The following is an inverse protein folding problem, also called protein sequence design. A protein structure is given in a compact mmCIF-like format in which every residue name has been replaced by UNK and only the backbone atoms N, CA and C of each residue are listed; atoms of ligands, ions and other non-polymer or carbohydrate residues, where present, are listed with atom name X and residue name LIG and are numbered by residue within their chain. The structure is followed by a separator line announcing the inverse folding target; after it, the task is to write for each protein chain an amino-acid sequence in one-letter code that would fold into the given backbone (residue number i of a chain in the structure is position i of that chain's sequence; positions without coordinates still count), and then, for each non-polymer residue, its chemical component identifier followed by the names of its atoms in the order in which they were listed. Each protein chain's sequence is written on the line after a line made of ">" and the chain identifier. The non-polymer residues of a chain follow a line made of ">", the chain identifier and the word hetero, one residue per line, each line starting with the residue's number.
data_IF_632137026314
#
_entry.id   IF_632137026314
#
_cell.length_a   1.000
_cell.length_b   1.000
_cell.length_c   1.000
_cell.angle_alpha   90.00
_cell.angle_beta   90.00
_cell.angle_gamma   90.00
#
_symmetry.space_group_name_H-M   'P 1'
#
loop_
_entity.id
_entity.type
_entity.pdbx_description
1 polymer ?
#
# COMPACT_ATOMS: atom_id res chain seq x y z
N UNK A 1 22.05 14.01 24.16
CA UNK A 1 21.78 14.16 22.85
C UNK A 1 20.63 15.34 23.02
N UNK A 2 20.63 16.09 21.79
CA UNK A 2 19.88 17.12 21.47
C UNK A 2 19.11 17.09 20.23
N UNK A 3 17.76 16.72 20.24
CA UNK A 3 17.05 16.60 18.61
C UNK A 3 16.33 17.41 18.30
N UNK A 4 16.33 18.98 17.62
CA UNK A 4 15.18 18.99 17.60
C UNK A 4 14.39 19.11 16.37
N UNK A 5 13.10 18.86 16.20
CA UNK A 5 12.37 19.04 15.04
C UNK A 5 11.45 19.95 14.38
N UNK A 6 11.08 19.74 13.03
CA UNK A 6 10.29 20.64 12.66
C UNK A 6 8.89 21.31 12.93
N UNK A 7 8.17 21.48 12.77
CA UNK A 7 6.72 22.09 13.21
C UNK A 7 6.33 21.16 12.26
N UNK A 8 4.61 20.75 12.45
CA UNK A 8 3.86 20.47 11.78
C UNK A 8 2.81 21.21 11.35
N UNK A 9 2.87 21.98 9.95
CA UNK A 9 2.18 22.86 10.06
C UNK A 9 0.49 22.54 8.97
N UNK A 10 -0.22 23.69 9.14
CA UNK A 10 -1.42 23.40 8.32
C UNK A 10 -1.96 24.28 7.36
N UNK A 11 -1.82 24.50 6.20
CA UNK A 11 -2.19 25.86 5.56
C UNK A 11 -1.49 26.57 5.31
N UNK A 12 -0.20 26.36 5.94
CA UNK A 12 1.23 26.86 6.48
C UNK A 12 1.30 27.76 7.97
N UNK A 13 -0.10 27.51 8.73
CA UNK A 13 0.46 27.89 9.88
C UNK A 13 1.01 26.78 11.17
N UNK A 14 1.25 27.38 12.19
CA UNK A 14 1.67 26.37 12.91
C UNK A 14 0.65 25.48 13.61
N UNK A 15 0.00 23.99 13.55
CA UNK A 15 -0.63 23.56 14.53
C UNK A 15 -0.79 23.19 15.34
N UNK A 16 -1.78 23.82 16.23
CA UNK A 16 -1.77 23.91 17.88
C UNK A 16 -3.04 24.06 18.43
N UNK A 17 -3.12 23.93 19.12
CA UNK A 17 -4.51 23.25 20.16
C UNK A 17 -5.10 24.51 20.35
N UNK A 18 -4.36 25.74 20.48
CA UNK A 18 -4.97 27.62 20.88
C UNK A 18 -6.16 27.49 19.61
N UNK A 19 -5.57 27.33 18.12
CA UNK A 19 -6.24 28.22 17.26
C UNK A 19 -7.06 26.58 16.40
N UNK A 20 -7.26 25.84 17.16
CA UNK A 20 -8.01 24.32 17.13
C UNK A 20 -7.93 23.87 15.64
N UNK A 21 -6.73 23.64 15.31
CA UNK A 21 -6.47 23.12 14.06
C UNK A 21 -5.73 21.82 14.15
N UNK A 22 -5.61 21.74 14.75
CA UNK A 22 -5.02 20.10 15.38
C UNK A 22 -6.03 18.93 14.58
N UNK A 23 -5.45 17.99 14.10
CA UNK A 23 -5.86 16.38 13.78
C UNK A 23 -5.38 15.64 15.22
N UNK A 24 -5.98 15.01 15.84
CA UNK A 24 -6.01 13.30 16.14
C UNK A 24 -4.74 12.92 15.63
N UNK A 25 -4.17 11.61 16.29
CA UNK A 25 -3.69 10.72 15.52
C UNK A 25 -4.75 9.66 15.29
N UNK A 26 -5.83 9.79 16.48
CA UNK A 26 -6.40 9.07 16.17
C UNK A 26 -7.81 8.59 15.82
N UNK A 27 -8.07 10.12 14.73
CA UNK A 27 -8.38 10.59 13.98
C UNK A 27 -7.89 10.29 12.19
N UNK A 28 -6.67 10.45 12.40
CA UNK A 28 -6.09 10.18 10.89
C UNK A 28 -5.95 8.30 10.56
N UNK A 29 -5.82 8.03 11.81
CA UNK A 29 -5.65 6.42 11.85
C UNK A 29 -7.10 6.21 11.49
N UNK A 30 -8.67 6.76 11.70
CA UNK A 30 -9.70 5.84 10.90
C UNK A 30 -9.75 6.11 9.87
N UNK A 31 -8.34 6.53 8.93
CA UNK A 31 -8.86 7.45 7.40
C UNK A 31 -7.74 5.94 6.95
N UNK A 32 -6.28 6.23 7.37
CA UNK A 32 -5.13 6.06 7.04
C UNK A 32 -4.45 4.72 7.86
N UNK A 33 -3.71 3.34 7.11
CA UNK A 33 -2.99 2.87 7.95
C UNK A 33 -1.82 3.69 8.82
N UNK A 34 -1.57 2.87 10.00
CA UNK A 34 -0.22 3.45 10.67
C UNK A 34 0.87 3.37 9.78
N UNK A 35 0.99 2.55 8.79
CA UNK A 35 2.28 2.27 7.67
C UNK A 35 2.13 3.74 6.87
N UNK A 36 1.02 3.80 6.39
CA UNK A 36 1.20 4.86 5.22
C UNK A 36 1.21 6.80 6.28
N UNK A 37 0.58 6.36 7.73
CA UNK A 37 0.91 7.79 8.42
C UNK A 37 2.44 8.05 8.86
N UNK A 38 3.52 7.03 9.09
CA UNK A 38 4.39 6.44 9.32
C UNK A 38 5.43 6.99 8.29
N UNK A 39 4.85 6.35 6.89
CA UNK A 39 5.60 6.91 5.59
C UNK A 39 5.49 8.42 5.27
N UNK A 40 4.10 8.82 5.67
CA UNK A 40 4.21 10.57 5.08
C UNK A 40 4.80 11.15 6.60
N UNK A 41 5.26 11.00 7.44
CA UNK A 41 5.90 11.57 8.31
C UNK A 41 6.85 11.41 8.41
N UNK A 42 7.68 10.52 8.34
CA UNK A 42 9.34 10.14 7.71
C UNK A 42 9.39 10.32 6.48
N UNK A 43 8.51 10.66 5.51
CA UNK A 43 8.51 11.54 3.82
C UNK A 43 9.82 12.46 4.03
N UNK A 44 9.73 13.75 4.58
CA UNK A 44 10.40 14.94 5.58
C UNK A 44 11.52 15.11 6.25
N UNK A 45 12.41 15.64 6.07
CA UNK A 45 13.78 15.69 7.01
C UNK A 45 12.79 16.08 8.15
N UNK A 46 13.37 15.66 9.75
CA UNK A 46 12.57 15.76 11.08
C UNK A 46 13.17 16.86 11.32
N UNK A 47 13.79 17.77 10.95
CA UNK A 47 14.27 19.30 11.32
C UNK A 47 13.39 20.10 10.48
N UNK A 48 12.94 19.60 9.06
CA UNK A 48 12.21 20.59 8.37
C UNK A 48 10.77 20.66 8.58
N UNK A 49 9.70 21.74 8.59
CA UNK A 49 8.32 21.91 8.41
C UNK A 49 7.97 20.92 7.96
N UNK A 50 6.77 20.26 8.72
CA UNK A 50 5.88 19.15 7.81
C UNK A 50 4.46 19.30 7.87
N UNK A 51 4.33 20.21 6.43
CA UNK A 51 3.00 20.71 6.02
C UNK A 51 1.78 18.75 5.62
N UNK A 52 1.10 19.44 6.25
CA UNK A 52 -0.01 18.55 6.81
C UNK A 52 -0.92 18.61 5.80
N UNK A 53 -1.50 17.95 4.92
CA UNK A 53 -2.66 18.22 3.84
C UNK A 53 -2.81 16.54 3.42
N UNK A 54 -4.74 16.34 3.21
CA UNK A 54 -4.92 14.87 3.13
C UNK A 54 -4.58 14.66 1.77
N UNK A 55 -4.46 15.41 0.66
CA UNK A 55 -3.61 15.47 -0.61
C UNK A 55 -2.51 14.57 -0.46
N UNK A 56 -1.17 15.32 0.20
CA UNK A 56 0.22 14.74 0.52
C UNK A 56 -0.25 13.20 1.26
N UNK A 57 -0.69 12.62 2.36
CA UNK A 57 -1.15 11.39 3.01
C UNK A 57 -1.14 10.64 1.40
N UNK A 58 -2.52 11.13 0.86
CA UNK A 58 -2.78 10.04 -0.54
C UNK A 58 -2.02 9.97 -1.40
N UNK A 59 -0.94 10.63 -1.41
CA UNK A 59 0.63 10.47 -2.25
C UNK A 59 0.96 9.49 -1.70
N UNK A 60 1.54 9.79 -0.38
CA UNK A 60 2.13 8.69 0.33
C UNK A 60 1.69 7.20 0.12
N UNK A 61 0.13 7.76 0.57
CA UNK A 61 -0.52 6.10 0.39
C UNK A 61 -0.20 5.22 -0.94
N UNK A 62 -0.30 5.77 -2.35
CA UNK A 62 -0.28 5.75 -3.53
C UNK A 62 1.24 4.90 -3.34
N UNK A 63 2.14 5.51 -2.79
CA UNK A 63 3.53 5.53 -2.87
C UNK A 63 4.17 3.93 -2.52
N UNK A 64 3.60 3.87 -1.07
CA UNK A 64 3.64 2.83 -0.22
C UNK A 64 3.26 1.61 -0.70
N UNK A 65 1.98 1.86 -1.39
CA UNK A 65 1.30 0.90 -2.06
C UNK A 65 2.17 -0.01 -3.07
N UNK A 66 2.72 0.81 -3.46
CA UNK A 66 4.21 0.35 -4.69
C UNK A 66 4.78 -0.44 -3.93
N UNK A 67 5.41 0.12 -3.04
CA UNK A 67 6.44 -1.11 -1.68
C UNK A 67 5.81 -2.13 -1.60
N UNK A 68 4.48 -2.27 -1.43
CA UNK A 68 3.62 -3.39 -0.96
C UNK A 68 2.99 -4.44 -2.03
N UNK A 69 3.25 -3.75 -3.46
CA UNK A 69 3.09 -4.68 -4.83
C UNK A 69 4.31 -5.22 -4.76
N UNK A 70 5.33 -4.85 -4.58
CA UNK A 70 6.83 -5.04 -4.88
C UNK A 70 7.20 -6.31 -4.21
N UNK A 71 6.98 -6.46 -2.79
CA UNK A 71 7.08 -7.38 -1.90
C UNK A 71 6.16 -8.58 -2.13
N UNK A 72 5.33 -8.61 -2.42
CA UNK A 72 4.17 -9.19 -2.86
C UNK A 72 4.19 -10.33 -3.79
N UNK A 73 4.64 -9.25 -4.56
CA UNK A 73 5.46 -10.14 -6.27
C UNK A 73 6.77 -11.08 -6.16
N UNK A 74 7.49 -10.06 -5.35
CA UNK A 74 8.68 -11.31 -4.35
C UNK A 74 8.90 -12.24 -3.75
N UNK A 75 7.57 -12.39 -3.12
CA UNK A 75 7.29 -13.45 -2.61
C UNK A 75 6.43 -14.59 -3.23
N UNK A 76 5.78 -14.32 -4.42
CA UNK A 76 5.11 -14.87 -5.02
C UNK A 76 6.25 -15.85 -5.88
N UNK A 77 7.20 -14.88 -6.12
CA UNK A 77 8.28 -15.38 -7.29
C UNK A 77 9.18 -16.29 -7.09
N UNK A 78 9.56 -16.09 -5.65
CA UNK A 78 10.43 -17.17 -4.43
C UNK A 78 9.27 -18.45 -4.08
N UNK A 79 8.23 -18.62 -4.31
CA UNK A 79 7.58 -19.62 -3.99
C UNK A 79 7.71 -20.28 -5.54
N UNK A 80 7.65 -19.36 -6.08
CA UNK A 80 7.84 -20.53 -7.70
C UNK A 80 9.03 -20.89 -8.27
N UNK A 81 9.91 -20.23 -7.58
CA UNK A 81 11.49 -20.02 -7.98
C UNK A 81 11.91 -21.40 -7.59
N UNK A 82 13.16 -21.98 -8.69
CA UNK A 82 13.42 -23.93 -8.21
C UNK A 82 14.84 -22.92 -7.21
N UNK A 83 15.02 -23.90 -5.86
CA UNK A 83 16.60 -23.66 -5.72
C UNK A 83 17.58 -23.65 -6.50
N UNK A 84 18.63 -22.52 -6.43
CA UNK A 84 20.04 -22.49 -7.38
C UNK A 84 20.99 -21.66 -6.88
N UNK A 85 21.65 -21.97 -7.65
CA UNK A 85 23.03 -20.59 -7.34
C UNK A 85 22.41 -19.30 -7.10
N UNK A 86 23.47 -18.21 -6.12
CA UNK A 86 23.40 -17.09 -6.21
C UNK A 86 24.04 -16.08 -7.32
N UNK A 87 22.92 -15.22 -7.60
CA UNK A 87 23.63 -14.46 -8.68
C UNK A 87 23.81 -13.30 -8.41
N UNK A 88 25.31 -13.21 -7.97
CA UNK A 88 26.38 -12.41 -7.20
C UNK A 88 26.08 -10.92 -8.25
N UNK A 89 25.99 -10.64 -9.73
CA UNK A 89 25.57 -9.50 -9.96
C UNK A 89 24.59 -8.51 -9.90
N UNK A 90 23.57 -9.56 -9.70
CA UNK A 90 22.38 -9.20 -9.25
C UNK A 90 22.26 -8.72 -7.72
N UNK A 91 23.26 -9.35 -6.96
CA UNK A 91 23.27 -9.30 -5.17
C UNK A 91 24.49 -7.65 -4.95
N UNK A 92 25.13 -7.84 -6.01
CA UNK A 92 25.65 -6.37 -6.21
C UNK A 92 25.25 -5.21 -5.96
N UNK A 93 24.16 -5.41 -6.81
CA UNK A 93 23.21 -4.05 -7.33
C UNK A 93 22.02 -3.39 -5.71
N UNK A 94 21.28 -4.80 -5.07
CA UNK A 94 20.93 -4.50 -3.84
C UNK A 94 21.98 -4.03 -2.97
N UNK A 95 23.09 -4.38 -2.41
CA UNK A 95 24.47 -4.61 -1.88
C UNK A 95 25.08 -2.64 -1.77
N UNK A 96 25.07 -2.67 -3.30
CA UNK A 96 25.04 -0.53 -3.60
C UNK A 96 24.37 0.22 -2.88
N UNK A 97 22.85 0.05 -2.59
CA UNK A 97 21.43 0.36 -2.84
C UNK A 97 21.86 0.24 -0.68
N UNK A 98 21.84 -0.83 -0.29
CA UNK A 98 22.22 -0.96 1.08
C UNK A 98 22.94 0.02 1.62
N UNK A 99 24.39 0.38 0.96
CA UNK A 99 25.21 0.82 1.49
C UNK A 99 24.39 2.10 1.60
N UNK A 100 23.97 3.00 0.40
CA UNK A 100 23.66 4.53 0.14
C UNK A 100 22.58 4.85 1.02
N UNK A 101 21.35 3.07 1.16
CA UNK A 101 20.43 3.57 2.72
C UNK A 101 21.21 3.37 3.64
N UNK A 102 22.20 3.10 4.02
CA UNK A 102 22.83 3.16 5.26
C UNK A 102 23.39 4.52 5.42
N UNK A 103 23.78 4.83 4.85
CA UNK A 103 24.60 6.61 4.44
C UNK A 103 23.86 7.60 4.65
N UNK A 104 22.42 6.94 3.93
CA UNK A 104 21.57 8.18 4.07
C UNK A 104 20.99 8.34 5.81
N UNK A 105 20.81 7.60 6.56
CA UNK A 105 20.45 7.31 8.20
C UNK A 105 21.55 7.70 8.50
N UNK A 106 22.78 7.72 8.69
CA UNK A 106 23.88 7.96 9.43
C UNK A 106 24.20 9.92 8.72
N UNK A 107 23.60 10.14 7.47
CA UNK A 107 23.96 11.75 7.18
C UNK A 107 22.61 12.58 8.34
N UNK A 108 22.99 12.60 9.14
CA UNK A 108 21.55 13.20 9.84
C UNK A 108 20.49 12.76 9.67
N UNK A 109 20.28 11.29 9.90
CA UNK A 109 18.87 10.82 9.55
C UNK A 109 17.53 11.07 8.63
N UNK A 110 18.75 10.92 7.38
CA UNK A 110 18.00 11.39 5.92
C UNK A 110 17.13 10.54 5.56
N UNK A 111 15.89 10.49 6.15
CA UNK A 111 14.74 9.57 5.92
C UNK A 111 14.40 9.67 4.75
N UNK A 112 13.75 11.04 4.05
CA UNK A 112 13.05 11.28 2.40
C UNK A 112 14.43 10.20 1.70
N UNK A 113 15.85 10.49 1.83
CA UNK A 113 16.74 9.87 1.33
C UNK A 113 16.81 8.29 1.21
N UNK A 114 16.37 7.80 2.25
CA UNK A 114 16.52 6.29 2.52
C UNK A 114 15.39 5.62 2.24
N UNK A 115 14.29 6.66 2.49
CA UNK A 115 12.88 6.48 1.52
C UNK A 115 13.15 6.14 -0.23
N UNK A 116 13.75 6.72 -0.47
CA UNK A 116 14.40 7.10 -2.15
C UNK A 116 15.20 5.66 -2.73
N UNK A 117 15.96 5.69 -1.78
CA UNK A 117 16.55 3.82 -2.34
C UNK A 117 16.36 3.09 -1.67
N UNK A 118 14.91 2.91 -1.08
CA UNK A 118 14.00 1.69 -1.17
C UNK A 118 12.83 1.72 -2.16
N UNK A 119 12.53 3.19 -2.58
CA UNK A 119 12.06 2.89 -3.46
C UNK A 119 12.56 2.65 -4.99
N UNK A 120 14.16 2.92 -4.96
CA UNK A 120 15.00 2.65 -5.90
C UNK A 120 14.82 0.64 -5.95
N UNK A 121 15.15 0.04 -4.96
CA UNK A 121 15.32 -0.96 -4.79
C UNK A 121 14.11 -1.93 -5.25
N UNK A 122 13.06 -1.29 -5.03
CA UNK A 122 11.95 -1.73 -5.26
C UNK A 122 11.43 -2.29 -7.13
N UNK A 123 11.94 -0.45 -7.42
CA UNK A 123 12.59 -0.50 -8.96
C UNK A 123 13.30 -1.49 -9.56
N UNK A 124 14.46 -2.19 -8.97
CA UNK A 124 15.74 -3.17 -9.77
C UNK A 124 15.04 -4.84 -8.66
N UNK A 125 14.12 -4.41 -8.12
CA UNK A 125 13.24 -5.52 -7.55
C UNK A 125 12.75 -6.33 -9.03
N UNK A 126 11.73 -5.12 -9.36
CA UNK A 126 10.17 -5.40 -10.44
C UNK A 126 11.48 -5.75 -12.05
N UNK A 127 12.58 -5.18 -12.24
CA UNK A 127 13.27 -5.25 -12.98
C UNK A 127 14.19 -6.75 -13.15
N UNK A 128 13.99 -7.34 -11.80
CA UNK A 128 15.16 -8.49 -11.62
C UNK A 128 13.60 -9.60 -12.34
N UNK A 129 12.15 -9.51 -11.23
CA UNK A 129 11.35 -9.98 -11.52
C UNK A 129 10.85 -10.39 -13.22
N UNK A 130 10.79 -8.95 -13.67
CA UNK A 130 10.07 -8.83 -15.37
C UNK A 130 11.55 -9.83 -16.08
N UNK A 131 12.33 -9.82 -15.94
CA UNK A 131 13.52 -10.31 -16.57
C UNK A 131 13.32 -12.05 -16.36
N UNK A 132 13.09 -12.61 -15.23
CA UNK A 132 12.85 -13.72 -14.49
C UNK A 132 13.82 -14.83 -14.80
N UNK A 133 13.63 -15.62 -14.56
CA UNK A 133 15.34 -17.05 -14.41
C UNK A 133 15.78 -16.93 -13.11
N UNK A 134 15.82 -15.97 -12.19
CA UNK A 134 16.65 -16.26 -11.34
C UNK A 134 15.80 -17.42 -9.99
N UNK A 135 16.85 -17.36 -9.20
CA UNK A 135 16.53 -18.72 -8.34
C UNK A 135 16.24 -18.33 -6.95
N UNK A 136 15.55 -19.02 -6.12
CA UNK A 136 15.11 -18.88 -5.24
C UNK A 136 15.83 -18.25 -3.86
N UNK A 137 17.16 -18.86 -3.83
CA UNK A 137 18.43 -18.39 -2.88
C UNK A 137 18.60 -17.05 -3.28
N UNK A 138 18.86 -16.46 -4.61
CA UNK A 138 18.90 -15.36 -5.34
C UNK A 138 17.75 -14.40 -4.64
N UNK A 139 16.51 -14.45 -5.21
CA UNK A 139 14.86 -13.71 -4.89
C UNK A 139 15.66 -13.73 -2.68
N UNK A 140 15.20 -14.76 -2.33
CA UNK A 140 15.28 -14.38 -0.86
C UNK A 140 16.27 -13.96 -0.35
N UNK A 141 17.03 -13.69 -0.99
CA UNK A 141 18.50 -12.60 -0.57
C UNK A 141 17.93 -11.65 -0.70
N UNK A 142 16.87 -10.94 -1.79
CA UNK A 142 16.50 -9.62 -2.64
C UNK A 142 15.24 -9.21 -0.99
N UNK A 143 14.59 -10.02 -0.82
CA UNK A 143 13.45 -10.15 0.10
C UNK A 143 14.23 -9.73 1.58
N UNK A 144 15.62 -10.33 1.95
CA UNK A 144 16.11 -9.95 3.40
C UNK A 144 16.37 -8.43 3.40
N UNK A 145 17.06 -7.96 2.11
CA UNK A 145 17.24 -6.51 2.29
C UNK A 145 16.23 -5.99 2.26
N UNK A 146 14.50 -5.93 1.61
CA UNK A 146 13.88 -5.51 1.40
C UNK A 146 13.26 -5.17 3.40
N UNK A 147 13.39 -6.51 3.58
CA UNK A 147 12.69 -6.51 4.90
C UNK A 147 13.78 -5.72 6.17
N UNK A 148 15.09 -5.67 5.93
CA UNK A 148 16.01 -4.82 6.66
C UNK A 148 15.71 -3.40 6.54
N UNK A 149 15.25 -3.05 5.85
CA UNK A 149 15.18 -1.89 4.95
C UNK A 149 14.38 -1.03 5.72
N UNK A 150 12.62 -1.91 5.53
CA UNK A 150 11.46 -1.94 6.27
C UNK A 150 11.22 -1.70 7.76
N UNK A 151 11.90 -2.88 8.10
CA UNK A 151 12.01 -3.13 9.56
C UNK A 151 13.06 -1.62 10.51
N UNK A 152 14.28 -1.53 9.78
CA UNK A 152 14.85 -0.18 10.16
C UNK A 152 14.54 1.24 10.20
N UNK A 153 13.18 1.37 9.05
CA UNK A 153 12.29 2.48 9.16
C UNK A 153 10.78 2.63 9.79
N UNK A 154 10.50 1.20 10.19
CA UNK A 154 10.11 0.89 11.16
C UNK A 154 8.76 0.64 10.64
N UNK A 155 8.49 0.02 9.60
CA UNK A 155 7.49 -0.76 8.85
C UNK A 155 7.23 -2.12 9.07
N UNK A 156 6.29 -2.09 10.36
CA UNK A 156 6.10 -3.59 10.56
C UNK A 156 4.80 -4.32 9.77
N UNK A 157 5.37 -5.68 9.75
CA UNK A 157 3.71 -6.38 9.01
C UNK A 157 3.40 -5.73 7.51
N UNK A 158 4.17 -5.17 6.69
CA UNK A 158 3.56 -4.61 5.70
C UNK A 158 2.68 -5.57 4.83
N UNK A 159 3.04 -7.21 4.51
CA UNK A 159 2.23 -7.74 4.38
C UNK A 159 0.73 -8.29 4.83
N UNK A 160 1.23 -8.22 6.51
CA UNK A 160 0.17 -8.59 7.48
C UNK A 160 -1.17 -7.21 7.33
N UNK A 161 -0.47 -6.25 7.05
CA UNK A 161 -1.94 -5.21 7.38
C UNK A 161 -3.07 -5.62 6.26
N UNK A 162 -2.34 -5.84 4.59
CA UNK A 162 -3.41 -6.12 3.55
C UNK A 162 -4.25 -7.23 4.81
N UNK A 163 -3.75 -8.31 4.75
CA UNK A 163 -4.42 -9.65 5.65
C UNK A 163 -5.51 -8.83 6.89
N UNK A 164 -5.45 -7.90 8.02
CA UNK A 164 -6.03 -7.47 8.60
C UNK A 164 -7.07 -6.58 7.77
N UNK A 165 -6.96 -6.16 6.70
CA UNK A 165 -8.28 -5.20 5.97
C UNK A 165 -9.03 -6.45 4.98
N UNK A 166 -8.64 -7.79 5.24
CA UNK A 166 -9.21 -8.92 5.11
C UNK A 166 -9.95 -9.35 6.27
N UNK A 167 -10.00 -8.81 7.69
CA UNK A 167 -10.80 -9.29 8.76
C UNK A 167 -11.29 -8.13 8.77
N UNK A 168 -11.31 -7.06 8.61
CA UNK A 168 -12.42 -6.06 8.66
C UNK A 168 -13.88 -6.47 8.49
N UNK A 169 -14.66 -6.33 9.52
CA UNK A 169 -15.57 -7.15 10.19
C UNK A 169 -16.93 -6.51 9.79
N UNK A 170 -16.08 -4.93 9.30
CA UNK A 170 -17.51 -3.70 8.93
C UNK A 170 -17.41 -4.35 7.61
N UNK A 171 -15.98 -4.14 6.51
CA UNK A 171 -16.45 -4.61 5.50
C UNK A 171 -17.08 -5.95 5.02
N UNK A 172 -16.57 -6.74 5.97
CA UNK A 172 -16.98 -8.11 5.69
C UNK A 172 -18.64 -8.09 5.62
N UNK A 173 -19.13 -7.76 7.00
CA UNK A 173 -20.49 -7.64 6.75
C UNK A 173 -21.35 -6.87 5.86
N UNK A 174 -20.95 -5.68 4.82
CA UNK A 174 -21.36 -4.58 4.50
C UNK A 174 -21.29 -5.62 2.98
N UNK A 175 -20.24 -6.28 2.57
CA UNK A 175 -19.86 -7.29 1.44
C UNK A 175 -20.86 -8.25 1.23
N UNK A 176 -20.90 -9.11 2.73
CA UNK A 176 -22.42 -9.49 3.06
C UNK A 176 -23.71 -9.52 2.53
N UNK A 177 -24.04 -8.41 2.89
CA UNK A 177 -25.17 -7.97 2.80
C UNK A 177 -25.21 -7.72 1.20
N UNK A 178 -24.50 -7.18 0.81
CA UNK A 178 -24.14 -6.74 -0.75
C UNK A 178 -24.68 -7.85 -1.61
N UNK A 179 -23.73 -8.89 -1.47
CA UNK A 179 -24.18 -10.44 -2.32
C UNK A 179 -25.15 -10.78 -1.41
N UNK A 180 -25.77 -10.64 -0.95
CA UNK A 180 -27.52 -11.02 -0.75
C UNK A 180 -28.26 -10.21 -1.42
N UNK A 181 -27.72 -9.20 -2.02
CA UNK A 181 -28.85 -8.00 -2.53
C UNK A 181 -28.67 -8.68 -3.71
N UNK A 182 -27.76 -9.04 -3.92
CA UNK A 182 -27.39 -9.74 -5.78
C UNK A 182 -27.80 -11.14 -5.36
N UNK A 183 -28.32 -11.43 -4.86
CA UNK A 183 -28.74 -13.22 -4.78
C UNK A 183 -27.71 -14.37 -4.52
N UNK A 184 -26.49 -13.80 -4.60
CA UNK A 184 -25.08 -15.13 -4.49
C UNK A 184 -25.09 -15.62 -3.08
N UNK A 185 -25.30 -16.82 -3.60
CA UNK A 185 -24.42 -17.96 -2.76
C UNK A 185 -22.80 -17.95 -2.49
N UNK A 186 -22.70 -17.73 -1.17
CA UNK A 186 -21.61 -17.76 -0.14
C UNK A 186 -21.40 -19.15 0.35
N UNK A 187 -19.89 -19.76 0.03
CA UNK A 187 -19.65 -21.14 0.84
C UNK A 187 -18.91 -20.76 1.95
N UNK A 188 -17.99 -19.23 1.64
CA UNK A 188 -17.30 -18.94 2.65
C UNK A 188 -17.86 -17.32 3.31
N UNK A 189 -17.56 -16.78 4.35
CA UNK A 189 -17.51 -15.37 4.30
C UNK A 189 -16.24 -15.03 4.62
N UNK A 190 -15.39 -15.41 3.43
CA UNK A 190 -14.13 -14.99 3.80
C UNK A 190 -14.30 -13.35 2.55
N UNK A 191 -13.84 -12.49 2.77
CA UNK A 191 -13.90 -11.08 1.90
C UNK A 191 -13.33 -11.42 0.75
N UNK A 192 -12.78 -11.70 0.47
CA UNK A 192 -12.01 -12.64 -1.28
C UNK A 192 -12.62 -12.95 -1.70
N UNK A 193 -13.47 -14.07 -1.16
CA UNK A 193 -13.96 -14.74 -2.18
C UNK A 193 -16.01 -14.33 -2.81
N UNK A 194 -15.90 -13.13 -1.66
CA UNK A 194 -17.31 -12.24 -1.75
C UNK A 194 -16.95 -11.72 -2.64
N UNK A 195 -15.70 -10.95 -2.52
CA UNK A 195 -15.52 -10.05 -4.06
C UNK A 195 -15.77 -10.50 -5.40
N UNK A 196 -14.33 -11.65 -5.28
CA UNK A 196 -14.70 -12.86 -6.55
C UNK A 196 -16.38 -12.81 -7.45
N UNK A 197 -16.59 -13.66 -6.22
CA UNK A 197 -18.08 -13.40 -6.70
C UNK A 197 -19.25 -12.55 -7.11
N UNK A 198 -18.85 -11.37 -6.53
CA UNK A 198 -19.02 -9.82 -6.94
C UNK A 198 -19.10 -9.96 -8.85
N UNK A 199 -17.62 -10.09 -8.92
CA UNK A 199 -16.82 -9.63 -9.48
C UNK A 199 -17.54 -10.61 -11.05
N UNK A 200 -17.41 -11.77 -10.26
CA UNK A 200 -18.10 -13.09 -11.91
C UNK A 200 -19.69 -12.49 -11.88
N UNK A 201 -20.09 -12.10 -11.24
CA UNK A 201 -21.28 -11.75 -11.31
C UNK A 201 -21.64 -10.54 -12.45
N UNK A 202 -20.36 -9.43 -12.13
CA UNK A 202 -20.80 -8.39 -12.91
C UNK A 202 -20.41 -8.80 -14.22
N UNK A 203 -19.17 -9.35 -14.50
CA UNK A 203 -18.86 -10.09 -15.56
C UNK A 203 -19.55 -11.04 -16.39
N UNK A 204 -20.67 -12.02 -15.72
CA UNK A 204 -21.19 -12.10 -16.49
C UNK A 204 -22.85 -11.60 -17.15
N UNK A 205 -23.29 -10.47 -16.36
CA UNK A 205 -24.15 -9.41 -16.53
C UNK A 205 -23.80 -9.10 -18.00
N UNK A 206 -22.60 -8.15 -17.43
CA UNK A 206 -22.14 -7.52 -19.02
C UNK A 206 -21.53 -8.48 -20.42
N UNK A 207 -21.55 -9.44 -20.31
CA UNK A 207 -21.63 -10.73 -20.96
C UNK A 207 -23.21 -10.86 -21.53
N UNK A 208 -24.07 -10.89 -21.20
CA UNK A 208 -26.09 -10.87 -21.36
C UNK A 208 -26.57 -9.42 -21.82
N UNK A 209 -25.06 -8.44 -21.72
CA UNK A 209 -25.47 -7.31 -22.18
C UNK A 209 -26.47 -6.50 -21.01
N UNK A 210 -26.63 -6.53 -19.67
CA UNK A 210 -27.31 -6.38 -18.72
C UNK A 210 -26.56 -4.97 -18.09
N UNK A 211 -25.87 -3.75 -18.70
CA UNK A 211 -25.16 -3.18 -18.80
C UNK A 211 -25.47 -2.61 -17.70
N UNK A 212 -26.27 -1.97 -16.86
CA UNK A 212 -27.12 -1.14 -16.19
C UNK A 212 -26.47 -1.94 -14.76
N UNK A 213 -27.28 -3.55 -14.63
CA UNK A 213 -26.89 -4.12 -13.24
C UNK A 213 -25.35 -4.52 -13.02
N UNK A 214 -24.76 -4.33 -14.18
CA UNK A 214 -23.26 -4.84 -14.02
C UNK A 214 -22.28 -3.13 -13.47
N UNK A 215 -23.03 -1.99 -14.21
CA UNK A 215 -22.72 -1.08 -13.47
C UNK A 215 -23.31 -0.51 -11.79
N UNK A 216 -23.74 -0.75 -11.55
CA UNK A 216 -24.91 -0.96 -10.10
C UNK A 216 -23.95 -1.53 -9.50
N UNK A 217 -23.41 -2.98 -9.87
CA UNK A 217 -22.67 -3.70 -9.23
C UNK A 217 -21.23 -3.51 -9.08
N UNK A 218 -20.75 -2.58 -9.76
CA UNK A 218 -19.18 -1.91 -9.87
C UNK A 218 -19.70 -0.81 -9.10
N UNK A 219 -20.69 0.16 -8.75
CA UNK A 219 -20.85 1.05 -8.16
C UNK A 219 -20.88 0.89 -6.78
N UNK A 220 -21.34 -0.35 -6.89
CA UNK A 220 -22.07 -0.61 -4.75
C UNK A 220 -20.62 -1.07 -4.15
N UNK A 221 -19.61 -1.87 -4.85
CA UNK A 221 -18.05 -2.17 -5.08
C UNK A 221 -17.57 -0.74 -4.22
N UNK A 222 -17.71 0.21 -5.32
CA UNK A 222 -16.45 1.33 -5.01
C UNK A 222 -17.31 2.16 -3.67
N UNK A 223 -18.70 2.18 -3.43
CA UNK A 223 -18.99 2.40 -2.00
C UNK A 223 -18.43 2.18 -0.73
N UNK A 224 -18.11 0.70 -0.81
CA UNK A 224 -17.17 0.04 -0.44
C UNK A 224 -15.70 0.18 -0.09
N UNK A 225 -15.25 0.74 -0.93
CA UNK A 225 -14.23 1.56 -0.65
C UNK A 225 -12.95 0.26 -1.84
N UNK A 226 -14.23 -1.09 -2.60
CA UNK A 226 -13.46 -1.62 -3.36
C UNK A 226 -13.49 -0.97 -5.24
N UNK A 227 -12.45 -0.74 -5.75
CA UNK A 227 -12.33 -0.18 -7.17
C UNK A 227 -11.65 -1.59 -8.09
N UNK A 228 -13.01 -2.01 -9.46
CA UNK A 228 -12.45 -2.39 -9.78
C UNK A 228 -11.37 -2.14 -11.16
N UNK A 229 -10.87 -2.73 -11.45
CA UNK A 229 -9.50 -2.54 -12.47
C UNK A 229 -10.00 -3.40 -13.86
N UNK A 230 -10.43 -3.75 -15.07
CA UNK A 230 -10.43 -4.33 -16.21
C UNK A 230 -9.18 -4.03 -16.71
N UNK A 231 -8.49 -5.45 -17.12
CA UNK A 231 -7.60 -5.63 -18.00
C UNK A 231 -8.22 -6.54 -19.06
N UNK A 232 -7.21 -6.99 -20.04
CA UNK A 232 -7.44 -7.61 -21.12
C UNK A 232 -8.29 -8.70 -21.13
N UNK A 233 -7.96 -9.42 -19.75
CA UNK A 233 -8.11 -10.95 -19.91
C UNK A 233 -8.68 -10.95 -18.62
N UNK A 234 -8.93 -10.53 -17.29
CA UNK A 234 -9.51 -10.38 -15.96
C UNK A 234 -9.88 -9.49 -15.57
N UNK A 235 -10.58 -9.30 -14.82
CA UNK A 235 -10.71 -7.94 -13.52
C UNK A 235 -10.21 -8.62 -12.11
N UNK A 236 -9.36 -7.40 -12.02
CA UNK A 236 -8.48 -7.36 -10.40
C UNK A 236 -9.44 -6.08 -9.30
N UNK A 237 -9.18 -6.01 -8.72
CA UNK A 237 -9.91 -5.36 -7.63
C UNK A 237 -8.69 -4.65 -6.59
N UNK A 238 -8.77 -3.52 -6.06
CA UNK A 238 -7.98 -2.86 -5.39
C UNK A 238 -8.98 -1.75 -4.07
N UNK A 239 -8.27 -1.97 -2.71
CA UNK A 239 -9.34 -1.56 -1.77
C UNK A 239 -8.86 0.15 -1.76
N UNK A 240 -9.52 0.39 -2.23
CA UNK A 240 -9.61 2.45 -2.17
C UNK A 240 -10.37 2.86 -0.53
N UNK A 241 -9.23 3.39 0.21
CA UNK A 241 -9.67 4.05 1.10
C UNK A 241 -10.24 5.57 1.24
N UNK A 242 -11.41 5.99 1.07
CA UNK A 242 -12.15 7.08 1.01
C UNK A 242 -10.70 8.36 1.61
N UNK A 243 -9.86 8.54 0.39
CA UNK A 243 -9.51 10.09 1.19
C UNK A 243 -10.15 11.36 0.79
N UNK A 244 -11.50 10.67 -0.09
CA UNK A 244 -11.93 12.29 -0.46
C UNK A 244 -13.21 12.03 0.00
N UNK A 245 -13.20 12.77 1.05
CA UNK A 245 -14.08 13.70 2.02
C UNK A 245 -13.86 15.07 1.99
N UNK A 246 -14.61 15.65 1.92
CA UNK A 246 -15.01 16.76 2.22
C UNK A 246 -14.41 18.00 0.70
N UNK A 247 -14.18 18.21 0.04
CA UNK A 247 -13.99 18.98 -0.92
C UNK A 247 -15.40 19.73 -1.69
N UNK A 248 -16.52 19.70 -1.04
CA UNK A 248 -17.73 20.15 -1.40
C UNK A 248 -18.28 20.29 -0.62
N UNK A 249 -18.28 21.38 0.17
CA UNK A 249 -18.86 22.33 0.77
C UNK A 249 -18.16 23.72 1.26
N UNK A 250 -17.64 24.47 0.15
CA UNK A 250 -18.13 26.29 1.00
C UNK A 250 -17.86 27.01 -0.28
#
# INVERSE_FOLDING_TARGET
>A
YWIHTGWVTKDSEKMSKSIGNVFGIDEILKIVSPNVLRFFLISTLYSSPLEFQMSAISQADKTFEKIVITAKRLDEAILASPKGAINSDVLKIFKCIDDDFSESLTDNFNTPLAISNLINACKETNKVLDRGGESYDTLSQIRNYLNDWLDTLGFKNVLEEDLKIKEDTSLKNNLTLLAKKYEIKLESENIEEIVNRLIELRNEKRKNREFSLADNIRDDLLKLGIQLEDKKDSTVYRLVRDIDVSEQNS
#
